data_IF_213046833412
#
_entry.id   IF_213046833412
#
_cell.length_a   1.000
_cell.length_b   1.000
_cell.length_c   1.000
_cell.angle_alpha   90.00
_cell.angle_beta   90.00
_cell.angle_gamma   90.00
#
_symmetry.space_group_name_H-M   'P 1'
#
loop_
_entity.id
_entity.type
_entity.pdbx_description
1 polymer ?
#
# COMPACT_ATOMS: atom_id res chain seq x y z
N UNK A 1 12.21 12.62 -3.54
CA UNK A 1 11.09 12.55 -5.17
C UNK A 1 12.04 13.78 -5.97
N UNK A 2 12.32 12.94 -7.31
CA UNK A 2 12.60 14.29 -8.50
C UNK A 2 11.49 15.55 -8.42
N UNK A 3 11.82 16.66 -7.84
CA UNK A 3 11.06 17.64 -8.31
C UNK A 3 10.33 17.78 -9.98
N UNK A 4 8.73 17.70 -9.39
CA UNK A 4 7.58 17.92 -10.43
C UNK A 4 7.46 16.43 -11.03
N UNK A 5 8.09 15.64 -10.63
CA UNK A 5 7.58 13.81 -11.19
C UNK A 5 7.34 13.46 -10.11
N UNK A 6 6.23 12.62 -10.69
CA UNK A 6 5.12 11.20 -10.00
C UNK A 6 6.45 10.45 -10.00
N UNK A 7 5.73 9.90 -8.53
CA UNK A 7 6.68 8.48 -8.37
C UNK A 7 6.60 7.15 -9.21
N UNK A 8 8.26 7.11 -9.59
CA UNK A 8 8.02 5.81 -10.49
C UNK A 8 7.69 4.26 -9.47
N UNK A 9 7.85 4.23 -8.22
CA UNK A 9 7.56 3.03 -7.96
C UNK A 9 5.89 3.14 -7.32
N UNK A 10 5.49 4.30 -7.78
CA UNK A 10 3.75 4.05 -7.79
C UNK A 10 3.71 3.80 -8.85
N UNK A 11 4.15 4.17 -10.34
CA UNK A 11 3.92 3.49 -11.28
C UNK A 11 4.45 2.17 -11.31
N UNK A 12 5.21 1.53 -10.71
CA UNK A 12 5.66 0.45 -11.01
C UNK A 12 4.81 -0.55 -10.28
N UNK A 13 3.97 -0.03 -9.06
CA UNK A 13 3.17 -0.88 -8.38
C UNK A 13 1.72 -1.31 -9.40
N UNK A 14 1.21 -0.08 -10.25
CA UNK A 14 0.17 -0.30 -10.73
C UNK A 14 0.63 -1.01 -11.56
N UNK A 15 1.73 -1.34 -12.72
CA UNK A 15 2.27 -2.17 -13.32
C UNK A 15 2.00 -3.69 -13.21
N UNK A 16 2.53 -4.10 -11.97
CA UNK A 16 1.97 -5.33 -11.35
C UNK A 16 0.80 -5.62 -11.22
N UNK A 17 -0.14 -4.80 -10.53
CA UNK A 17 -1.62 -4.68 -10.34
C UNK A 17 -1.89 -5.11 -11.58
N UNK A 18 -2.15 -4.28 -12.84
CA UNK A 18 -2.53 -4.50 -14.52
C UNK A 18 -1.77 -5.50 -14.86
N UNK A 19 -0.84 -5.97 -14.41
CA UNK A 19 -0.13 -7.42 -15.12
C UNK A 19 -0.95 -8.40 -14.53
N UNK A 20 -1.13 -8.41 -12.91
CA UNK A 20 -1.96 -9.33 -12.34
C UNK A 20 -3.49 -9.63 -12.81
N UNK A 21 -4.04 -8.62 -13.33
CA UNK A 21 -5.57 -8.89 -14.35
C UNK A 21 -5.47 -9.61 -15.20
N UNK A 22 -3.92 -9.40 -15.88
CA UNK A 22 -4.14 -10.50 -17.42
C UNK A 22 -3.52 -11.97 -17.24
N UNK A 23 -2.30 -12.00 -16.19
CA UNK A 23 -1.67 -13.21 -16.04
C UNK A 23 -2.02 -13.91 -15.25
N UNK A 24 -2.60 -13.39 -14.27
CA UNK A 24 -3.62 -14.67 -12.98
C UNK A 24 -4.72 -14.32 -13.28
N UNK A 25 -5.77 -13.44 -13.61
CA UNK A 25 -6.80 -13.61 -14.22
C UNK A 25 -7.83 -12.70 -12.73
N UNK A 26 -6.50 -12.07 -12.20
CA UNK A 26 -6.93 -11.04 -10.50
C UNK A 26 -7.18 -12.69 -10.02
N UNK A 27 -7.01 -13.55 -9.78
CA UNK A 27 -7.34 -14.60 -9.21
C UNK A 27 -7.35 -14.38 -7.55
N UNK A 28 -5.96 -13.37 -6.99
CA UNK A 28 -6.00 -13.23 -5.65
C UNK A 28 -6.73 -11.73 -5.79
N UNK A 29 -6.48 -10.69 -6.30
CA UNK A 29 -7.36 -9.74 -6.13
C UNK A 29 -7.54 -9.02 -7.35
N UNK A 30 -8.74 -8.84 -7.68
CA UNK A 30 -9.72 -8.30 -8.54
C UNK A 30 -9.74 -6.47 -8.32
N UNK A 31 -8.95 -6.16 -9.43
CA UNK A 31 -9.15 -4.92 -10.04
C UNK A 31 -9.18 -3.84 -11.25
N UNK A 32 -10.70 -4.19 -11.79
CA UNK A 32 -10.65 -3.73 -12.75
C UNK A 32 -10.37 -2.63 -13.38
N UNK A 33 -10.54 -1.32 -12.53
CA UNK A 33 -9.61 0.28 -12.79
C UNK A 33 -8.05 -0.25 -13.11
N UNK A 34 -7.02 -1.44 -12.85
CA UNK A 34 -5.76 -1.45 -12.62
C UNK A 34 -4.71 -1.57 -14.54
N UNK A 35 -5.87 -2.03 -15.23
CA UNK A 35 -5.60 -1.44 -16.83
C UNK A 35 -6.11 -0.33 -17.31
N UNK A 36 -7.04 0.29 -16.80
CA UNK A 36 -8.15 1.79 -17.27
C UNK A 36 -7.06 2.89 -16.72
N UNK A 37 -6.39 2.52 -15.61
CA UNK A 37 -5.99 4.18 -15.20
C UNK A 37 -4.49 3.70 -15.61
N UNK A 38 -3.57 3.48 -16.16
CA UNK A 38 -2.26 2.90 -16.93
C UNK A 38 -2.62 3.35 -18.39
N UNK A 39 -4.02 3.37 -18.48
CA UNK A 39 -4.33 3.35 -20.29
C UNK A 39 -3.19 2.91 -21.20
N UNK A 40 -2.62 3.65 -22.36
CA UNK A 40 -1.79 2.74 -23.25
C UNK A 40 -0.53 2.21 -22.76
N UNK A 41 -0.26 2.52 -21.84
CA UNK A 41 0.62 1.65 -20.87
C UNK A 41 0.90 0.00 -20.27
N UNK A 42 -0.61 -0.01 -20.21
CA UNK A 42 -1.31 -1.10 -19.67
C UNK A 42 -0.68 -2.33 -20.32
N UNK A 43 -0.61 -2.39 -21.90
CA UNK A 43 -0.44 -3.57 -22.71
C UNK A 43 1.32 -3.78 -22.28
N UNK A 44 2.09 -2.39 -22.46
CA UNK A 44 3.71 -2.51 -22.43
C UNK A 44 3.73 -3.13 -20.73
N UNK A 45 3.60 -2.81 -19.81
CA UNK A 45 3.55 -3.69 -18.35
C UNK A 45 2.93 -5.04 -18.67
N UNK A 46 2.18 -5.44 -19.24
CA UNK A 46 1.82 -6.94 -19.05
C UNK A 46 3.06 -7.60 -20.10
N UNK A 47 3.44 -7.01 -21.32
CA UNK A 47 4.58 -7.86 -21.66
C UNK A 47 5.89 -7.56 -21.43
N UNK A 48 6.11 -6.78 -20.02
CA UNK A 48 7.26 -6.76 -19.27
C UNK A 48 7.14 -7.76 -18.54
N UNK A 49 6.11 -7.73 -17.25
CA UNK A 49 5.65 -8.65 -16.82
C UNK A 49 5.43 -10.62 -17.44
N UNK A 50 5.60 -10.50 -18.63
CA UNK A 50 5.73 -12.26 -19.08
C UNK A 50 7.60 -12.17 -19.63
N UNK A 51 8.08 -11.01 -19.94
CA UNK A 51 9.65 -11.18 -20.34
C UNK A 51 10.27 -11.36 -19.39
N UNK A 52 9.99 -11.35 -18.08
CA UNK A 52 10.47 -11.38 -16.83
C UNK A 52 9.58 -11.94 -15.83
N UNK A 53 9.51 -13.33 -15.70
CA UNK A 53 8.98 -14.36 -14.78
C UNK A 53 9.58 -14.24 -12.91
N UNK A 54 10.65 -13.71 -13.22
CA UNK A 54 11.69 -13.65 -11.51
C UNK A 54 10.64 -12.85 -11.18
N UNK A 55 9.99 -11.33 -11.40
CA UNK A 55 9.19 -10.34 -10.91
C UNK A 55 7.74 -11.17 -10.62
N UNK A 56 7.46 -12.54 -10.76
CA UNK A 56 5.82 -12.36 -10.92
C UNK A 56 5.65 -12.61 -8.71
N UNK A 57 6.83 -13.24 -8.05
CA UNK A 57 6.48 -13.01 -6.69
C UNK A 57 5.90 -12.05 -5.93
N UNK A 58 6.70 -10.62 -6.95
CA UNK A 58 6.53 -9.46 -6.04
C UNK A 58 4.98 -8.79 -6.54
N UNK A 59 5.17 -9.26 -8.28
CA UNK A 59 3.36 -9.04 -8.36
C UNK A 59 1.97 -10.05 -7.46
N UNK A 60 2.55 -10.86 -7.42
CA UNK A 60 1.72 -12.10 -6.56
C UNK A 60 1.10 -11.27 -4.80
N UNK A 61 2.86 -10.68 -4.40
CA UNK A 61 2.50 -9.81 -3.12
C UNK A 61 1.58 -8.55 -3.53
N UNK A 62 2.43 -8.06 -4.52
CA UNK A 62 1.23 -6.71 -4.49
C UNK A 62 -0.31 -7.24 -4.57
N UNK A 63 -0.73 -8.25 -5.07
CA UNK A 63 -2.25 -8.50 -5.05
C UNK A 63 -2.49 -8.71 -3.95
N UNK A 64 -2.11 -9.77 -2.99
CA UNK A 64 -1.98 -10.49 -1.83
C UNK A 64 -2.08 -9.05 -0.74
N UNK A 65 -1.24 -8.28 -0.50
CA UNK A 65 -1.32 -7.28 0.33
C UNK A 65 -2.50 -6.17 0.56
N UNK A 66 -3.05 -5.52 -1.34
CA UNK A 66 -4.01 -4.76 -1.64
C UNK A 66 -5.22 -5.75 -1.41
N UNK A 67 -5.76 -7.11 -1.81
CA UNK A 67 -6.43 -7.86 -1.32
C UNK A 67 -6.30 -7.98 0.45
N UNK A 68 -6.08 -8.13 1.14
CA UNK A 68 -5.58 -7.93 2.37
C UNK A 68 -6.29 -7.10 3.25
N UNK A 69 -5.73 -5.78 2.66
CA UNK A 69 -5.73 -4.47 3.10
C UNK A 69 -7.62 -4.01 2.86
N UNK A 70 -8.00 -4.71 1.89
CA UNK A 70 -9.55 -4.45 1.59
C UNK A 70 -10.41 -5.38 2.13
N UNK A 71 -10.20 -6.29 2.67
CA UNK A 71 -10.77 -7.29 3.67
C UNK A 71 -11.18 -6.82 5.21
N UNK A 72 -9.63 -6.19 5.42
CA UNK A 72 -9.56 -5.62 6.96
C UNK A 72 -10.49 -4.26 6.55
N UNK A 73 -10.27 -3.52 5.38
CA UNK A 73 -11.31 -2.29 5.42
C UNK A 73 -12.76 -2.79 5.65
N UNK A 74 -13.23 -3.59 4.55
CA UNK A 74 -14.64 -4.45 5.00
C UNK A 74 -14.93 -4.28 6.17
N UNK A 75 -14.17 -5.46 6.82
CA UNK A 75 -14.58 -5.51 8.38
C UNK A 75 -14.52 -4.66 9.71
N UNK A 76 -13.49 -3.08 9.48
CA UNK A 76 -13.40 -2.25 9.50
C UNK A 76 -14.93 -1.39 9.44
N UNK A 77 -15.46 -1.22 8.33
CA UNK A 77 -16.42 -0.47 7.94
C UNK A 77 -17.71 -1.51 8.66
N UNK A 78 -17.56 -2.37 8.73
CA UNK A 78 -18.52 -3.64 9.38
C UNK A 78 -18.67 -2.76 11.18
N UNK A 79 -17.46 -2.96 11.35
CA UNK A 79 -17.56 -2.63 13.19
C UNK A 79 -17.86 -0.90 12.93
N UNK A 80 -18.02 -0.02 12.70
CA UNK A 80 -18.50 1.15 12.70
C UNK A 80 -17.17 1.94 11.81
N UNK A 81 -16.27 2.18 11.20
CA UNK A 81 -15.19 2.60 10.72
C UNK A 81 -15.99 3.95 9.39
N UNK A 82 -15.64 4.95 9.23
CA UNK A 82 -16.00 5.54 8.52
C UNK A 82 -15.62 6.70 7.43
N UNK A 83 -13.84 6.73 7.86
CA UNK A 83 -12.91 7.47 7.16
C UNK A 83 -11.63 6.23 6.70
N UNK A 84 -11.49 6.37 5.17
CA UNK A 84 -10.59 6.10 4.84
C UNK A 84 -9.36 6.84 4.66
N UNK A 85 -8.31 6.57 4.76
CA UNK A 85 -6.92 7.45 4.77
C UNK A 85 -6.44 6.13 3.54
N UNK A 86 -5.32 7.11 2.53
CA UNK A 86 -4.97 6.09 1.82
C UNK A 86 -3.62 6.94 1.74
N UNK A 87 -2.91 6.23 2.58
CA UNK A 87 -0.87 6.85 2.73
C UNK A 87 -0.12 6.87 1.34
N UNK A 88 0.08 7.48 0.80
CA UNK A 88 1.19 7.42 -0.42
C UNK A 88 -0.05 6.77 -1.63
N UNK A 89 -1.10 7.17 -2.20
CA UNK A 89 -2.22 6.94 -2.68
C UNK A 89 -1.38 6.53 -4.11
N UNK A 90 -0.58 7.13 -4.67
CA UNK A 90 -0.14 6.44 -6.09
C UNK A 90 -1.51 6.76 -7.11
N UNK A 91 -1.14 5.17 -7.79
CA UNK A 91 -2.19 4.85 -8.56
C UNK A 91 -3.56 4.03 -7.92
N UNK A 92 -3.34 3.96 -6.86
CA UNK A 92 -4.52 3.11 -6.20
C UNK A 92 -5.76 3.48 -6.67
N UNK A 93 -6.31 2.13 -6.68
CA UNK A 93 -8.29 2.38 -7.61
C UNK A 93 -9.31 2.76 -6.66
N UNK A 94 -9.16 1.90 -5.19
CA UNK A 94 -10.11 1.58 -4.27
C UNK A 94 -11.06 2.80 -4.24
N UNK A 95 -11.13 4.00 -3.82
CA UNK A 95 -11.89 5.12 -3.81
C UNK A 95 -12.90 4.97 -5.34
N UNK A 96 -12.49 4.78 -6.49
CA UNK A 96 -13.15 4.39 -7.68
C UNK A 96 -14.07 3.23 -7.86
N UNK A 97 -13.72 2.49 -6.87
CA UNK A 97 -14.74 1.12 -7.30
C UNK A 97 -15.27 0.33 -5.60
N UNK A 98 -14.99 2.18 -5.05
CA UNK A 98 -15.91 1.56 -3.57
C UNK A 98 -17.39 1.24 -3.88
N UNK A 99 -18.01 0.64 -3.04
CA UNK A 99 -19.34 0.74 -2.98
C UNK A 99 -20.18 1.54 -3.26
N UNK A 100 -21.27 1.99 -4.69
CA UNK A 100 -22.12 2.70 -4.13
C UNK A 100 -23.11 2.71 -3.10
N UNK A 101 -23.30 4.20 -2.17
CA UNK A 101 -23.95 4.45 -1.06
C UNK A 101 -22.91 4.50 0.31
N UNK A 102 -21.60 4.23 -0.49
CA UNK A 102 -20.82 3.44 0.72
C UNK A 102 -20.99 4.98 1.80
N UNK A 103 -21.04 4.98 3.20
CA UNK A 103 -20.69 6.19 3.88
C UNK A 103 -19.78 6.28 4.10
N UNK A 104 -18.61 5.68 3.47
CA UNK A 104 -17.06 6.03 3.67
C UNK A 104 -16.70 7.30 3.18
N UNK A 105 -16.18 7.79 4.13
CA UNK A 105 -14.88 9.21 3.68
C UNK A 105 -13.89 8.57 3.39
N UNK A 106 -13.11 9.12 1.80
CA UNK A 106 -12.14 8.84 1.67
C UNK A 106 -11.07 10.09 1.15
N UNK A 107 -9.60 9.97 2.00
CA UNK A 107 -8.45 10.88 1.69
C UNK A 107 -7.69 10.47 1.31
N UNK A 108 -7.27 10.32 -0.08
CA UNK A 108 -5.98 10.24 -0.55
C UNK A 108 -4.93 11.22 -0.60
N UNK A 109 -3.99 10.57 0.46
CA UNK A 109 -2.86 11.18 0.94
C UNK A 109 -1.67 11.28 -0.17
N UNK A 110 -1.04 11.95 -1.03
CA UNK A 110 0.45 11.87 -1.55
C UNK A 110 1.12 13.24 -1.70
N UNK A 111 2.10 13.46 -2.28
CA UNK A 111 2.98 13.88 -2.79
C UNK A 111 1.94 14.78 -3.82
N UNK A 112 2.15 16.11 -4.14
CA UNK A 112 1.63 17.33 -5.05
C UNK A 112 1.55 16.98 -6.58
N UNK A 113 2.54 16.76 -6.79
CA UNK A 113 2.79 16.33 -8.35
C UNK A 113 2.75 15.04 -7.98
N UNK A 114 2.68 13.51 -7.74
CA UNK A 114 2.11 12.94 -7.86
C UNK A 114 0.54 12.51 -8.24
N UNK A 115 -0.16 13.33 -6.89
CA UNK A 115 -1.32 13.71 -7.04
C UNK A 115 -2.15 14.41 -8.30
N UNK A 116 -1.57 15.69 -8.65
CA UNK A 116 -1.77 16.03 -10.40
C UNK A 116 -1.52 15.06 -10.95
N UNK A 117 -0.69 13.90 -11.14
CA UNK A 117 -0.82 13.04 -12.13
C UNK A 117 -1.55 11.83 -12.47
N UNK A 118 -2.00 11.70 -11.16
CA UNK A 118 -3.36 10.50 -10.50
C UNK A 118 -4.20 11.24 -11.79
N UNK A 119 -4.65 13.03 -11.36
CA UNK A 119 -5.69 13.30 -11.56
C UNK A 119 -5.75 13.33 -13.37
N UNK A 120 -4.41 13.77 -13.64
CA UNK A 120 -4.73 13.85 -15.03
C UNK A 120 -5.23 12.25 -15.53
N UNK A 121 -4.21 11.12 -15.19
CA UNK A 121 -4.71 10.11 -15.80
C UNK A 121 -6.16 9.22 -15.51
N UNK A 122 -6.87 9.96 -14.22
CA UNK A 122 -8.31 9.57 -14.26
C UNK A 122 -9.23 10.54 -15.38
N UNK A 123 -9.12 11.68 -15.63
CA UNK A 123 -9.72 12.35 -16.60
C UNK A 123 -9.39 11.69 -17.93
N UNK A 124 -8.23 11.03 -18.20
CA UNK A 124 -7.62 10.73 -20.17
C UNK A 124 -8.23 9.51 -20.08
N UNK A 125 -8.78 8.21 -18.78
CA UNK A 125 -8.97 7.23 -18.67
C UNK A 125 -10.59 7.64 -18.74
N UNK A 126 -11.10 8.42 -18.25
CA UNK A 126 -12.63 8.63 -18.27
C UNK A 126 -13.03 8.08 -16.88
N UNK A 127 -12.31 7.77 -15.97
CA UNK A 127 -12.70 7.16 -14.88
C UNK A 127 -13.13 8.42 -13.70
N UNK A 128 -14.63 8.81 -13.16
CA UNK A 128 -15.19 9.90 -12.74
C UNK A 128 -14.14 9.73 -11.50
N UNK A 129 -14.21 10.70 -10.46
CA UNK A 129 -14.15 11.19 -9.48
C UNK A 129 -15.43 11.08 -8.10
N UNK A 130 -15.48 10.21 -7.46
CA UNK A 130 -16.37 10.43 -6.63
C UNK A 130 -16.66 11.23 -5.37
N UNK A 131 -17.90 11.67 -4.79
CA UNK A 131 -17.95 12.88 -4.26
C UNK A 131 -17.63 12.28 -2.89
N UNK A 132 -17.64 11.35 -2.46
CA UNK A 132 -16.62 10.77 -1.14
C UNK A 132 -15.59 10.63 -1.04
N UNK A 133 -14.55 11.33 -2.25
CA UNK A 133 -13.14 11.28 -1.95
C UNK A 133 -12.69 12.76 -1.85
N UNK A 134 -11.94 12.78 -0.91
CA UNK A 134 -11.22 14.46 -1.23
C UNK A 134 -9.33 13.76 -1.28
N UNK A 135 -8.64 14.60 -2.13
CA UNK A 135 -7.59 14.36 -2.71
C UNK A 135 -6.79 15.49 -0.88
N UNK A 136 -5.94 15.18 -0.43
CA UNK A 136 -5.33 15.67 0.14
C UNK A 136 -3.27 15.43 0.13
N UNK A 137 -3.11 16.66 -0.72
CA UNK A 137 -1.70 16.83 -1.24
C UNK A 137 -0.98 17.02 0.06
N UNK A 138 -0.02 16.52 0.28
CA UNK A 138 1.44 16.47 1.26
C UNK A 138 2.54 16.44 1.13
N UNK A 139 3.49 17.47 1.23
CA UNK A 139 4.90 17.21 0.48
C UNK A 139 5.13 17.69 2.31
N UNK A 140 5.86 15.95 2.70
CA UNK A 140 6.44 15.62 4.28
C UNK A 140 7.33 16.63 4.72
N UNK A 141 8.45 17.24 3.67
CA UNK A 141 9.80 17.83 3.52
C UNK A 141 8.72 19.68 4.35
N UNK A 142 7.78 19.66 4.31
CA UNK A 142 7.49 21.23 4.61
C UNK A 142 6.02 21.05 5.45
N UNK A 143 5.28 19.93 5.79
CA UNK A 143 3.94 19.74 6.27
C UNK A 143 3.89 18.52 7.17
N UNK A 144 3.10 18.30 8.07
CA UNK A 144 2.48 17.13 8.57
C UNK A 144 1.32 16.18 8.13
N UNK A 145 1.63 15.00 8.34
CA UNK A 145 -0.13 14.39 8.18
C UNK A 145 -1.58 14.61 8.45
N UNK A 146 -0.64 15.46 10.16
CA UNK A 146 -2.04 15.60 10.86
C UNK A 146 -2.78 17.04 10.44
N UNK A 147 -1.99 17.84 9.97
CA UNK A 147 -2.34 19.54 9.53
C UNK A 147 -2.81 19.09 7.96
N UNK A 148 -2.78 18.13 7.31
CA UNK A 148 -2.96 18.35 5.74
C UNK A 148 -4.58 17.37 5.97
N UNK A 149 -4.39 16.58 6.58
CA UNK A 149 -5.87 15.77 7.10
C UNK A 149 -6.57 16.82 7.50
N UNK A 150 -6.61 17.59 8.27
CA UNK A 150 -7.28 18.46 8.79
C UNK A 150 -7.99 19.57 7.83
N UNK A 151 -7.00 20.07 7.09
CA UNK A 151 -6.94 20.63 6.32
C UNK A 151 -8.25 19.98 5.41
N UNK A 152 -8.23 18.91 5.01
CA UNK A 152 -9.17 17.89 4.31
C UNK A 152 -10.30 17.46 4.54
N UNK A 153 -10.73 18.15 6.22
CA UNK A 153 -11.84 17.95 6.36
C UNK A 153 -11.80 16.84 7.35
N UNK A 154 -10.63 15.61 7.59
CA UNK A 154 -10.33 14.61 8.52
C UNK A 154 -11.25 14.94 9.97
N UNK A 155 -11.93 13.75 10.19
CA UNK A 155 -12.29 14.14 11.83
C UNK A 155 -11.40 12.98 12.78
N UNK A 156 -10.75 13.29 13.37
CA UNK A 156 -10.14 12.58 14.49
C UNK A 156 -10.89 11.93 15.63
N UNK A 157 -12.01 12.20 15.76
CA UNK A 157 -13.24 11.66 16.55
C UNK A 157 -13.97 10.47 15.98
N UNK A 158 -13.69 10.46 14.72
CA UNK A 158 -14.42 9.08 14.19
C UNK A 158 -13.42 8.20 13.76
N UNK A 159 -14.31 7.15 14.07
CA UNK A 159 -13.30 5.62 13.76
C UNK A 159 -12.91 5.67 12.36
N UNK A 160 -11.42 5.72 12.09
CA UNK A 160 -10.72 5.23 10.97
C UNK A 160 -9.86 3.99 10.60
N UNK A 161 -9.55 4.07 9.26
CA UNK A 161 -8.97 3.25 8.29
C UNK A 161 -7.55 3.78 7.46
N UNK A 162 -6.47 2.95 7.81
CA UNK A 162 -5.13 3.29 7.17
C UNK A 162 -4.83 2.75 6.40
N UNK A 163 -4.47 2.96 5.25
CA UNK A 163 -4.14 1.59 3.97
C UNK A 163 -2.40 2.45 3.54
N UNK A 164 -1.48 2.00 3.75
CA UNK A 164 -0.47 2.63 4.02
C UNK A 164 0.87 1.39 2.89
N UNK A 165 0.55 1.27 1.79
CA UNK A 165 0.81 -0.01 0.88
C UNK A 165 2.05 0.21 0.01
N UNK A 166 3.37 -0.29 0.31
CA UNK A 166 4.35 0.07 -0.84
C UNK A 166 4.99 1.48 -0.35
N UNK A 167 5.25 2.18 0.32
CA UNK A 167 5.53 2.94 1.48
C UNK A 167 6.69 3.04 2.43
N UNK A 168 5.94 2.29 3.52
CA UNK A 168 6.96 2.39 4.47
C UNK A 168 8.52 1.78 4.30
N UNK A 169 8.82 0.80 3.20
CA UNK A 169 10.05 0.49 2.98
C UNK A 169 11.24 1.51 2.13
N UNK A 170 10.56 2.53 1.98
CA UNK A 170 11.28 3.90 1.15
C UNK A 170 10.98 4.73 2.70
N UNK A 171 10.51 4.99 3.83
CA UNK A 171 10.80 5.84 4.74
C UNK A 171 11.41 5.63 5.70
N UNK A 172 12.23 6.62 6.28
CA UNK A 172 13.00 6.10 7.85
C UNK A 172 12.66 5.59 8.77
N UNK A 173 12.63 4.77 10.09
CA UNK A 173 12.26 4.05 10.66
C UNK A 173 11.38 5.10 11.86
N UNK A 174 12.10 6.73 12.05
CA UNK A 174 11.65 7.02 12.91
C UNK A 174 10.43 8.42 12.03
N UNK A 175 10.44 7.87 10.43
CA UNK A 175 8.93 8.73 9.74
C UNK A 175 8.28 7.70 9.86
N UNK A 176 8.08 6.40 10.25
CA UNK A 176 7.39 5.39 9.98
C UNK A 176 6.43 5.39 11.47
N UNK A 177 7.37 5.30 12.31
CA UNK A 177 6.99 5.22 13.81
C UNK A 177 6.29 6.96 14.37
N UNK A 178 6.89 7.78 13.80
CA UNK A 178 6.16 9.27 14.14
C UNK A 178 4.33 9.44 13.13
N UNK A 179 4.16 7.99 12.46
CA UNK A 179 2.94 7.95 11.69
C UNK A 179 2.13 7.08 11.97
N UNK A 180 2.63 6.00 12.75
CA UNK A 180 1.85 5.17 13.58
C UNK A 180 1.84 5.61 14.83
N UNK A 181 2.11 6.71 15.36
CA UNK A 181 1.79 6.97 16.84
C UNK A 181 0.98 8.28 16.99
N UNK A 182 1.00 8.75 15.80
CA UNK A 182 0.00 9.59 15.34
C UNK A 182 -1.47 9.02 14.77
N UNK A 183 -1.26 7.63 14.30
CA UNK A 183 -2.81 6.88 14.13
C UNK A 183 -3.27 5.95 15.16
N UNK A 184 -2.34 6.12 15.95
CA UNK A 184 -2.89 5.76 17.80
C UNK A 184 -3.20 6.24 18.92
N UNK A 185 -2.77 7.80 17.99
CA UNK A 185 -3.38 8.51 19.07
C UNK A 185 -4.45 9.16 18.38
N UNK A 186 -5.38 8.86 17.78
CA UNK A 186 -6.43 9.18 16.98
C UNK A 186 -7.41 8.90 17.93
N UNK A 187 -8.59 10.03 18.74
CA UNK A 187 -9.39 9.50 20.18
C UNK A 187 -10.57 8.68 19.36
N UNK A 188 -11.00 8.83 18.05
CA UNK A 188 -11.80 7.92 17.44
C UNK A 188 -11.60 6.58 17.27
N UNK A 189 -10.36 6.27 17.67
CA UNK A 189 -9.83 4.87 17.43
C UNK A 189 -9.21 4.67 15.50
N UNK A 190 -8.32 3.95 15.69
CA UNK A 190 -7.94 3.24 14.06
C UNK A 190 -7.39 2.22 14.14
N UNK A 191 -7.67 1.92 12.62
CA UNK A 191 -6.69 0.95 11.95
C UNK A 191 -6.06 0.93 11.38
N UNK A 192 -4.90 0.17 10.89
CA UNK A 192 -3.92 0.61 10.10
C UNK A 192 -3.56 -1.03 9.01
N UNK A 193 -3.75 -1.10 7.96
CA UNK A 193 -2.43 -1.91 7.10
C UNK A 193 -1.63 -1.11 6.10
N UNK A 194 -0.64 -1.69 6.58
CA UNK A 194 0.77 -1.28 5.89
C UNK A 194 1.42 -3.25 5.62
N UNK A 195 2.65 -2.78 4.72
CA UNK A 195 3.65 -4.19 4.17
C UNK A 195 4.94 -3.43 4.94
N UNK A 196 5.79 -4.00 4.81
CA UNK A 196 7.32 -4.24 5.38
C UNK A 196 8.19 -4.97 4.76
N UNK A 197 9.23 -5.22 4.88
CA UNK A 197 10.41 -6.32 5.05
C UNK A 197 11.16 -6.87 6.02
N UNK A 198 11.19 -8.01 6.07
CA UNK A 198 12.58 -8.65 7.22
C UNK A 198 13.76 -7.75 6.67
N UNK A 199 14.59 -7.26 7.55
CA UNK A 199 16.37 -6.98 7.39
C UNK A 199 16.88 -8.65 6.67
N UNK A 200 18.11 -8.31 5.80
CA UNK A 200 18.49 -9.07 5.57
C UNK A 200 19.51 -10.20 6.25
N UNK A 201 19.05 -11.55 6.15
CA UNK A 201 20.23 -12.48 7.47
C UNK A 201 21.55 -12.72 6.95
N UNK A 202 22.02 -13.13 7.67
CA UNK A 202 23.90 -13.49 7.34
C UNK A 202 23.94 -14.28 6.16
N UNK A 203 22.84 -15.07 5.48
CA UNK A 203 23.07 -16.22 4.46
C UNK A 203 22.21 -15.32 3.01
N UNK A 204 23.34 -15.95 2.51
CA UNK A 204 22.96 -15.32 0.95
C UNK A 204 21.43 -16.63 0.68
N UNK A 205 20.26 -16.11 1.14
CA UNK A 205 19.34 -17.03 0.87
C UNK A 205 18.62 -16.75 -0.74
N UNK A 206 17.85 -16.78 -1.29
CA UNK A 206 16.90 -16.61 -1.87
C UNK A 206 16.11 -15.31 -2.06
N UNK A 207 16.03 -14.37 -0.37
CA UNK A 207 15.74 -13.40 -0.12
C UNK A 207 16.17 -12.69 -0.32
N UNK A 208 17.35 -12.80 0.13
CA UNK A 208 18.26 -11.33 0.16
C UNK A 208 18.57 -11.20 -1.43
N UNK A 209 19.32 -12.18 -2.36
CA UNK A 209 19.32 -12.05 -3.74
C UNK A 209 18.30 -11.08 -4.46
N UNK A 210 17.09 -11.55 -4.01
CA UNK A 210 15.78 -10.85 -4.65
C UNK A 210 15.58 -9.25 -3.87
N UNK A 211 15.70 -9.16 -2.63
CA UNK A 211 15.91 -7.95 -2.15
C UNK A 211 17.31 -7.04 -2.45
N UNK A 212 18.36 -7.24 -2.55
CA UNK A 212 19.17 -6.80 -3.64
C UNK A 212 18.93 -6.27 -4.69
N UNK A 213 18.55 -7.26 -5.89
CA UNK A 213 17.79 -7.06 -6.75
C UNK A 213 16.61 -6.28 -7.20
N UNK A 214 15.71 -5.82 -5.85
CA UNK A 214 14.76 -4.91 -5.68
C UNK A 214 15.54 -3.62 -5.57
N UNK A 215 16.35 -3.81 -4.44
CA UNK A 215 17.06 -2.32 -3.36
C UNK A 215 18.16 -1.65 -4.80
N UNK A 216 18.94 -2.77 -5.57
CA UNK A 216 19.37 -2.13 -7.19
C UNK A 216 18.18 -1.45 -8.02
N UNK A 217 17.34 -2.02 -8.48
CA UNK A 217 16.39 -1.07 -8.93
C UNK A 217 15.81 -0.16 -8.39
N UNK A 218 15.53 -0.35 -7.42
CA UNK A 218 14.80 1.14 -6.51
C UNK A 218 15.82 2.28 -6.47
N UNK A 219 17.28 2.27 -6.65
CA UNK A 219 18.38 3.09 -6.55
C UNK A 219 18.53 3.54 -8.04
N UNK A 220 18.28 2.38 -8.78
CA UNK A 220 18.24 3.31 -10.82
C UNK A 220 17.73 4.30 -11.11
N UNK A 221 16.07 4.46 -10.19
CA UNK A 221 15.41 5.00 -10.17
C UNK A 221 15.30 6.40 -9.39
N UNK A 222 16.39 6.37 -8.68
CA UNK A 222 16.50 7.73 -7.39
C UNK A 222 15.63 6.96 -6.15
N UNK A 223 15.04 6.22 -5.84
CA UNK A 223 15.00 6.14 -5.00
C UNK A 223 15.68 5.14 -3.85
N UNK A 224 15.47 4.69 -2.66
CA UNK A 224 16.00 3.83 -1.95
C UNK A 224 15.10 3.29 -0.27
N UNK A 225 15.54 1.82 -0.44
CA UNK A 225 15.08 1.01 0.57
C UNK A 225 15.46 1.22 1.89
N UNK A 226 15.02 2.12 3.02
CA UNK A 226 15.51 2.65 4.03
C UNK A 226 15.13 2.52 5.14
N UNK A 227 14.05 1.32 5.50
CA UNK A 227 13.63 0.69 6.66
C UNK A 227 13.37 -0.98 6.26
N UNK A 228 13.66 -1.49 7.48
CA UNK A 228 13.31 -2.79 7.36
C UNK A 228 13.09 -3.47 8.56
N UNK A 229 12.70 -4.46 9.74
CA UNK A 229 11.83 -4.94 10.82
C UNK A 229 11.56 -5.85 10.81
N UNK A 230 12.39 -6.28 11.89
CA UNK A 230 12.68 -7.78 12.87
C UNK A 230 10.73 -7.68 13.19
N UNK A 231 10.04 -8.65 12.89
CA UNK A 231 8.50 -8.82 13.57
C UNK A 231 8.21 -8.78 14.91
N UNK A 232 9.20 -9.65 15.46
CA UNK A 232 9.20 -9.20 17.18
C UNK A 232 8.81 -8.08 17.35
N UNK A 233 10.36 -7.43 17.39
CA UNK A 233 10.20 -6.21 17.56
C UNK A 233 9.25 -4.95 17.06
N UNK A 234 8.85 -5.19 15.58
CA UNK A 234 7.88 -4.40 15.17
C UNK A 234 6.47 -4.21 16.26
N UNK A 235 6.02 -5.81 16.32
CA UNK A 235 4.83 -5.77 17.37
C UNK A 235 4.83 -5.29 18.38
N UNK A 236 6.53 -5.74 19.29
CA UNK A 236 6.56 -5.51 20.48
C UNK A 236 6.45 -3.48 20.55
N UNK A 237 6.75 -3.05 19.88
CA UNK A 237 6.96 -1.26 19.46
C UNK A 237 5.34 -0.98 19.22
N UNK A 238 4.55 -1.63 18.22
CA UNK A 238 3.11 -1.33 17.87
C UNK A 238 1.93 -1.52 19.07
N UNK A 239 2.57 -2.65 19.92
CA UNK A 239 1.95 -2.45 21.21
C UNK A 239 1.88 -1.54 22.31
N UNK A 240 3.37 -1.26 22.37
CA UNK A 240 3.64 0.23 23.26
C UNK A 240 3.13 1.45 22.69
N UNK A 241 2.68 1.55 21.49
CA UNK A 241 2.16 2.57 21.01
C UNK A 241 0.71 2.57 20.79
N UNK A 242 -0.16 1.30 21.93
CA UNK A 242 -1.31 1.00 21.87
C UNK A 242 -2.13 0.60 21.04
N UNK A 243 -1.57 -0.15 19.82
CA UNK A 243 -2.05 -0.82 19.38
C UNK A 243 -2.62 -2.67 19.78
N UNK A 244 -3.66 -2.73 19.81
CA UNK A 244 -4.30 -3.86 20.63
C UNK A 244 -4.39 -5.11 19.76
N UNK A 245 -5.06 -5.14 18.81
CA UNK A 245 -5.08 -5.83 17.44
C UNK A 245 -3.99 -5.82 16.84
N UNK A 246 -3.28 -7.46 16.62
CA UNK A 246 -2.13 -6.75 15.39
C UNK A 246 -2.51 -8.45 14.52
N UNK A 247 -2.13 -8.42 13.67
CA UNK A 247 -2.16 -9.43 12.45
C UNK A 247 -1.55 -9.25 11.57
N UNK A 248 -0.43 -9.77 11.45
CA UNK A 248 0.87 -10.25 10.43
C UNK A 248 1.28 -11.56 10.24
N UNK A 249 1.09 -11.44 8.66
CA UNK A 249 1.41 -12.38 7.50
C UNK A 249 2.29 -11.91 6.68
N UNK A 250 3.42 -12.73 7.49
CA UNK A 250 4.75 -12.83 6.89
C UNK A 250 4.68 -14.16 5.40
N UNK A 251 5.28 -14.69 5.05
CA UNK A 251 5.26 -15.25 3.53
C UNK A 251 4.57 -16.72 3.34
N UNK A 252 4.31 -17.68 4.95
CA UNK A 252 4.22 -18.94 5.19
C UNK A 252 2.49 -18.61 5.63
N UNK A 253 2.45 -17.64 6.08
CA UNK A 253 0.96 -17.17 6.56
C UNK A 253 -0.01 -16.91 4.91
N UNK A 254 0.76 -16.09 4.60
CA UNK A 254 0.19 -15.59 3.04
C UNK A 254 0.24 -16.76 2.25
N UNK A 255 1.26 -17.92 2.31
CA UNK A 255 1.46 -19.11 1.06
C UNK A 255 0.12 -19.67 1.66
N UNK A 256 -0.23 -20.09 3.12
CA UNK A 256 -1.59 -20.74 3.98
C UNK A 256 -2.94 -20.20 3.11
N UNK A 257 -2.66 -18.67 3.36
CA UNK A 257 -4.29 -18.08 3.23
C UNK A 257 -4.51 -17.72 1.92
N UNK A 258 -3.44 -17.56 0.68
CA UNK A 258 -4.10 -17.32 -0.73
C UNK A 258 -3.33 -17.80 -1.46
N UNK A 259 -3.01 -19.45 -1.44
CA UNK A 259 -1.76 -19.97 -2.15
C UNK A 259 -2.70 -21.47 -1.69
N UNK A 260 -3.01 -21.71 -0.73
CA UNK A 260 -3.65 -22.92 -0.42
C UNK A 260 -3.57 -23.87 -1.70
N UNK A 261 -3.20 -25.18 -1.70
CA UNK A 261 -3.51 -25.99 -2.86
C UNK A 261 -2.50 -25.60 -4.27
N UNK A 262 -1.81 -24.68 -4.71
CA UNK A 262 -1.64 -23.85 -5.47
C UNK A 262 0.30 -23.77 -4.88
N UNK A 263 0.96 -24.43 -5.91
CA UNK A 263 2.72 -24.44 -5.64
C UNK A 263 2.70 -22.89 -4.98
N UNK A 264 3.18 -22.24 -4.49
CA UNK A 264 3.47 -20.90 -4.11
C UNK A 264 5.39 -20.83 -4.82
N UNK A 265 5.41 -19.70 -5.22
CA UNK A 265 6.71 -19.28 -5.56
C UNK A 265 7.48 -18.54 -4.33
N UNK A 266 6.57 -18.18 -3.15
CA UNK A 266 7.10 -17.35 -1.88
C UNK A 266 8.08 -17.78 -1.63
N UNK A 267 9.02 -16.95 -1.37
CA UNK A 267 10.04 -17.12 -0.22
C UNK A 267 10.02 -17.61 1.29
N UNK A 268 10.64 -18.41 1.96
CA UNK A 268 10.82 -18.58 3.27
C UNK A 268 10.43 -17.42 4.23
N UNK A 269 11.23 -16.66 3.85
CA UNK A 269 11.07 -14.95 4.29
C UNK A 269 10.78 -14.00 2.99
N UNK A 270 10.69 -12.66 3.56
CA UNK A 270 10.11 -11.86 2.28
C UNK A 270 9.00 -10.55 2.62
N UNK A 271 8.25 -9.98 2.22
CA UNK A 271 7.75 -8.99 2.34
C UNK A 271 6.33 -9.97 3.32
N UNK A 272 5.90 -8.78 4.33
CA UNK A 272 5.00 -9.10 5.31
C UNK A 272 4.18 -8.37 4.80
N UNK A 273 2.51 -8.25 5.37
CA UNK A 273 1.47 -7.41 5.54
C UNK A 273 1.15 -7.80 6.56
N UNK A 274 0.52 -6.41 7.59
CA UNK A 274 0.48 -6.29 8.60
C UNK A 274 -0.66 -5.60 8.97
N UNK A 275 -1.63 -6.01 9.88
CA UNK A 275 -2.95 -4.64 10.26
C UNK A 275 -2.71 -4.74 11.51
N UNK A 276 -2.54 -3.53 12.10
CA UNK A 276 -3.11 -3.30 13.40
C UNK A 276 -4.09 -2.24 14.11
N UNK A 277 -4.62 -2.19 15.00
CA UNK A 277 -5.82 -1.74 15.44
C UNK A 277 -5.54 -1.04 16.88
N UNK A 278 -6.31 0.23 17.10
CA UNK A 278 -6.24 0.32 18.39
C UNK A 278 -7.90 0.14 19.06
N UNK A 279 -8.58 -0.04 18.55
CA UNK A 279 -9.89 -0.65 19.06
C UNK A 279 -10.51 -1.71 18.23
#
# INVERSE_FOLDING_TARGET
MQEGLPSRTALGAAYHRAAHQVLERGAIFSDPLAARILGPDAGAAVREAQADPSRRGLRLFIAVRARFAEDALAAAVARGARQLVVLGAGLDTYAYRAPEGSALRIYEVDHPATQAWKRRRLAEASIPVPGSLTFAPVDFERETLSRALAAAGFDPARQSFFTWLGVVPYLTEQAVFTTLAYIAGLPGGAHVVFDYGNPASAGQDRYDKGREALAARVASIGESLRSHFETAGLLARLAGLGYRELEDLGPEQIRLRYFAGRGSPMPDRGGHVLRASTV
#
